data_IF_725097161653
#
_entry.id   IF_725097161653
#
_cell.length_a   1.000
_cell.length_b   1.000
_cell.length_c   1.000
_cell.angle_alpha   90.00
_cell.angle_beta   90.00
_cell.angle_gamma   90.00
#
_symmetry.space_group_name_H-M   'P 1'
#
loop_
_entity.id
_entity.type
_entity.pdbx_description
1 polymer ?
#
# COMPACT_ATOMS: atom_id res chain seq x y z
N UNK A 1 3.10 18.91 -12.35
CA UNK A 1 3.39 18.55 -10.83
C UNK A 1 4.90 18.39 -11.16
N UNK A 2 5.26 18.42 -9.49
CA UNK A 2 6.85 17.96 -9.36
C UNK A 2 6.94 17.19 -7.76
N UNK A 3 7.47 16.22 -7.66
CA UNK A 3 7.85 15.71 -6.16
C UNK A 3 7.79 16.60 -5.00
N UNK A 4 6.97 16.30 -4.22
CA UNK A 4 7.20 16.77 -2.71
C UNK A 4 8.49 16.70 -2.14
N UNK A 5 8.59 17.30 -1.34
CA UNK A 5 9.80 17.59 -0.69
C UNK A 5 10.34 16.46 0.18
N UNK A 6 9.51 15.49 0.65
CA UNK A 6 10.10 14.17 1.20
C UNK A 6 10.28 12.93 0.16
N UNK A 7 9.19 13.27 -1.13
CA UNK A 7 9.14 12.25 -2.06
C UNK A 7 7.76 10.99 -0.78
N UNK A 8 7.21 11.30 -0.29
CA UNK A 8 6.90 10.60 0.67
C UNK A 8 5.19 10.65 0.90
N UNK A 9 3.93 9.99 1.01
CA UNK A 9 2.65 9.89 1.14
C UNK A 9 2.50 11.13 2.00
N UNK A 10 3.15 11.01 3.50
CA UNK A 10 3.72 11.95 4.38
C UNK A 10 3.98 13.51 3.58
N UNK A 11 4.40 13.68 2.85
CA UNK A 11 4.12 15.43 1.96
C UNK A 11 2.45 15.81 2.26
N UNK A 12 1.49 15.26 2.19
CA UNK A 12 0.15 15.69 1.96
C UNK A 12 0.25 15.76 3.73
N UNK A 13 -0.42 17.03 4.01
CA UNK A 13 -0.37 17.63 5.29
C UNK A 13 -0.85 17.04 6.30
N UNK A 14 -0.46 16.97 7.85
CA UNK A 14 -1.03 15.92 8.47
C UNK A 14 -0.86 14.74 8.52
N UNK A 15 -0.50 13.93 7.70
CA UNK A 15 -0.68 12.43 7.50
C UNK A 15 1.18 11.95 7.83
N UNK A 16 0.59 10.92 8.75
CA UNK A 16 2.01 9.97 9.46
C UNK A 16 1.87 8.94 8.95
N UNK A 17 3.03 8.16 9.17
CA UNK A 17 3.34 6.77 8.53
C UNK A 17 4.32 6.22 9.77
N UNK A 18 3.58 4.67 10.33
CA UNK A 18 4.39 4.19 11.27
C UNK A 18 4.40 2.66 10.80
N UNK A 19 5.98 1.63 11.26
CA UNK A 19 6.12 0.55 10.72
C UNK A 19 6.73 -0.14 12.31
N UNK A 20 6.03 -1.12 12.06
CA UNK A 20 6.59 -2.27 13.22
C UNK A 20 6.84 -4.11 11.97
N UNK A 21 7.81 -4.26 12.34
CA UNK A 21 7.86 -5.86 11.82
C UNK A 21 8.98 -6.36 12.97
N UNK A 22 8.76 -8.45 12.54
CA UNK A 22 9.22 -9.20 13.23
C UNK A 22 10.46 -9.64 11.95
N UNK A 23 11.42 -10.05 12.03
CA UNK A 23 12.62 -10.28 10.83
C UNK A 23 12.75 -11.77 11.06
N UNK A 24 12.37 -12.23 12.45
CA UNK A 24 12.26 -13.37 12.17
C UNK A 24 11.01 -14.29 11.23
N UNK A 25 9.89 -13.66 11.92
CA UNK A 25 8.66 -13.75 11.34
C UNK A 25 8.78 -13.50 9.51
N UNK A 26 9.64 -12.39 9.49
CA UNK A 26 10.02 -11.99 8.49
C UNK A 26 8.30 -11.22 7.26
N UNK A 27 8.06 -10.64 8.67
CA UNK A 27 6.69 -9.55 7.95
C UNK A 27 6.55 -8.83 8.86
N UNK A 28 5.29 -7.70 8.69
CA UNK A 28 5.29 -6.75 9.76
C UNK A 28 3.69 -5.76 9.20
N UNK A 29 3.89 -5.00 9.61
CA UNK A 29 2.74 -3.58 9.66
C UNK A 29 3.20 -1.92 9.25
N UNK A 30 2.09 -2.03 8.49
CA UNK A 30 1.96 -0.06 8.72
C UNK A 30 0.65 0.26 8.88
N UNK A 31 0.99 1.48 9.30
CA UNK A 31 -0.24 2.19 9.66
C UNK A 31 0.36 3.76 9.08
N UNK A 32 -0.76 4.11 8.29
CA UNK A 32 -1.23 5.51 8.03
C UNK A 32 -2.61 5.97 9.15
N UNK A 33 -2.04 7.28 9.71
CA UNK A 33 -2.80 7.92 10.59
C UNK A 33 -2.52 9.65 10.43
N UNK A 34 -3.36 10.00 11.36
CA UNK A 34 -3.35 11.98 11.05
C UNK A 34 -3.65 12.27 12.36
N UNK A 35 -3.05 13.67 12.41
CA UNK A 35 -3.38 14.28 14.25
C UNK A 35 -5.18 14.14 14.09
N UNK A 36 -5.54 14.30 12.69
CA UNK A 36 -7.09 14.83 12.85
C UNK A 36 -7.83 13.42 11.80
N UNK A 37 -9.16 13.16 11.95
CA UNK A 37 -9.57 12.02 11.25
C UNK A 37 -9.45 12.48 10.10
N UNK A 38 -10.08 11.27 9.02
CA UNK A 38 -9.72 12.05 7.35
C UNK A 38 -10.80 10.97 6.97
N UNK A 39 -11.60 11.99 5.49
CA UNK A 39 -12.92 11.33 4.71
C UNK A 39 -11.73 9.93 3.67
N UNK A 40 -12.31 8.98 3.64
CA UNK A 40 -12.29 7.84 3.02
C UNK A 40 -12.58 6.75 2.27
N UNK A 41 -12.32 6.47 0.86
CA UNK A 41 -12.68 5.32 0.29
C UNK A 41 -11.84 4.35 -0.08
N UNK A 42 -12.73 3.38 -0.70
CA UNK A 42 -11.77 2.00 -0.87
C UNK A 42 -12.37 1.82 -2.20
N UNK A 43 -11.33 1.14 -2.82
CA UNK A 43 -11.97 0.35 -4.61
C UNK A 43 -10.63 -0.84 -4.65
N UNK A 44 -11.33 -2.25 -4.43
CA UNK A 44 -11.27 -3.34 -4.79
C UNK A 44 -10.86 -4.19 -6.10
N UNK A 45 -9.73 -4.43 -6.92
CA UNK A 45 -9.67 -4.58 -7.88
C UNK A 45 -9.38 -6.25 -7.96
N UNK A 46 -8.73 -6.72 -7.41
CA UNK A 46 -8.19 -8.26 -6.98
C UNK A 46 -9.15 -9.25 -7.00
N UNK A 47 -9.43 -10.72 -7.23
CA UNK A 47 -10.09 -11.37 -7.33
C UNK A 47 -10.19 -12.23 -5.67
N UNK A 48 -9.15 -11.72 -5.04
CA UNK A 48 -8.87 -12.55 -3.80
C UNK A 48 -8.73 -11.60 -2.26
N UNK A 49 -9.36 -10.70 -2.29
CA UNK A 49 -9.26 -9.45 -1.27
C UNK A 49 -9.09 -10.18 -0.14
N UNK A 50 -8.29 -9.65 1.42
CA UNK A 50 -8.18 -10.29 2.64
C UNK A 50 -8.19 -8.87 3.40
N UNK A 51 -9.69 -8.23 3.90
CA UNK A 51 -10.08 -6.97 4.18
C UNK A 51 -11.02 -7.25 5.64
N UNK A 52 -10.44 -5.43 5.90
CA UNK A 52 -11.75 -5.13 7.36
C UNK A 52 -12.61 -4.14 7.31
N UNK A 53 -12.93 -4.04 7.66
CA UNK A 53 -14.38 -2.67 7.57
C UNK A 53 -14.22 -1.76 6.79
N UNK A 54 -14.20 -2.50 5.31
CA UNK A 54 -14.51 -1.53 3.88
C UNK A 54 -15.73 -1.40 3.29
N UNK A 55 -16.86 -1.96 4.44
CA UNK A 55 -18.20 -1.65 3.94
C UNK A 55 -18.84 -0.07 3.98
N UNK A 56 -17.88 0.45 5.60
CA UNK A 56 -18.05 1.71 5.67
C UNK A 56 -17.45 2.33 5.21
N UNK A 57 -16.73 2.41 4.43
CA UNK A 57 -16.03 3.21 3.12
C UNK A 57 -17.09 3.24 2.09
N UNK A 58 -17.86 2.87 2.12
CA UNK A 58 -18.87 3.09 0.66
C UNK A 58 -19.26 4.50 0.96
N UNK A 59 -19.64 5.24 -0.19
CA UNK A 59 -19.92 6.45 0.07
C UNK A 59 -21.95 6.73 0.54
N UNK A 60 -22.32 5.56 0.88
CA UNK A 60 -23.88 5.79 0.95
C UNK A 60 -23.78 5.47 2.50
N UNK A 61 -22.50 5.53 3.40
CA UNK A 61 -22.17 4.86 4.84
C UNK A 61 -22.01 6.19 5.50
N UNK A 62 -22.92 6.12 6.48
CA UNK A 62 -22.73 7.10 7.78
C UNK A 62 -21.51 8.00 8.43
N UNK A 63 -20.03 6.47 8.44
CA UNK A 63 -18.90 7.22 9.15
C UNK A 63 -18.73 8.22 7.49
N UNK A 64 -18.01 9.72 7.96
CA UNK A 64 -17.51 10.52 7.36
C UNK A 64 -15.97 10.52 6.90
N UNK A 65 -15.70 9.96 8.43
CA UNK A 65 -13.97 9.47 8.35
C UNK A 65 -13.52 8.87 9.59
N UNK A 66 -12.19 8.59 9.30
CA UNK A 66 -11.23 7.66 9.99
C UNK A 66 -10.41 8.29 10.69
N UNK A 67 -9.97 7.46 11.74
CA UNK A 67 -8.74 7.87 12.34
C UNK A 67 -7.32 7.08 11.70
N UNK A 68 -7.83 5.89 11.03
CA UNK A 68 -6.04 5.05 10.59
C UNK A 68 -6.43 4.22 9.60
N UNK A 69 -6.03 3.81 8.76
CA UNK A 69 -5.56 2.61 7.92
C UNK A 69 -4.61 1.62 8.01
N UNK A 70 -4.44 0.55 7.72
CA UNK A 70 -3.82 -0.59 8.32
C UNK A 70 -3.57 -1.72 6.76
N UNK A 71 -2.44 -1.46 6.42
CA UNK A 71 -2.02 -2.52 5.70
C UNK A 71 -0.49 -3.86 6.09
N UNK A 72 -1.25 -4.59 6.06
CA UNK A 72 -0.76 -5.68 6.46
C UNK A 72 0.40 -7.35 6.17
N UNK A 73 1.56 -7.76 6.48
CA UNK A 73 1.51 -8.58 6.09
C UNK A 73 0.52 -10.21 7.08
N UNK A 74 0.90 -11.26 6.94
CA UNK A 74 0.30 -12.47 7.42
C UNK A 74 -0.96 -13.08 7.10
N UNK A 75 -1.26 -12.22 5.66
CA UNK A 75 -2.52 -13.18 5.20
C UNK A 75 -3.79 -12.38 6.05
N UNK A 76 -5.04 -13.70 6.65
CA UNK A 76 -6.35 -13.24 7.35
C UNK A 76 -5.54 -13.17 9.05
N UNK A 77 -4.14 -13.48 9.33
CA UNK A 77 -4.26 -13.49 10.86
C UNK A 77 -3.49 -11.58 10.85
N UNK A 78 -3.23 -11.49 9.70
CA UNK A 78 -2.77 -10.00 9.99
C UNK A 78 -3.66 -8.90 9.89
N UNK A 79 -5.16 -9.11 10.08
CA UNK A 79 -6.59 -8.38 10.03
C UNK A 79 -6.44 -8.24 11.32
N UNK A 80 -5.86 -8.79 12.55
CA UNK A 80 -5.97 -8.59 13.25
C UNK A 80 -4.68 -7.47 13.73
N UNK A 81 -3.77 -7.15 12.99
CA UNK A 81 -3.28 -5.91 13.55
C UNK A 81 -3.99 -4.30 14.04
N UNK A 82 -5.49 -3.81 13.23
CA UNK A 82 -5.97 -3.21 13.32
C UNK A 82 -7.00 -3.33 14.73
N UNK A 83 -6.89 -4.24 15.44
CA UNK A 83 -7.02 -4.86 16.88
C UNK A 83 -5.94 -3.89 17.55
N UNK A 84 -4.81 -3.60 17.73
CA UNK A 84 -3.88 -3.47 18.02
C UNK A 84 -4.05 -2.03 17.85
N UNK A 85 -3.81 -1.25 16.70
CA UNK A 85 -4.58 0.04 16.43
C UNK A 85 -5.57 0.52 17.25
N UNK A 86 -7.04 -0.20 17.00
CA UNK A 86 -8.36 -0.04 17.68
C UNK A 86 -7.40 0.41 19.36
N UNK A 87 -6.80 -0.68 19.89
CA UNK A 87 -6.49 -0.18 21.02
C UNK A 87 -5.52 1.20 21.38
N UNK A 88 -4.94 1.62 20.47
CA UNK A 88 -3.55 2.30 20.27
C UNK A 88 -4.51 3.85 20.29
N UNK A 89 -5.64 3.95 19.42
CA UNK A 89 -6.64 5.09 19.10
C UNK A 89 -7.15 5.38 20.38
N UNK A 90 -7.86 4.26 20.95
CA UNK A 90 -8.64 4.23 22.16
C UNK A 90 -8.09 4.45 23.87
N UNK A 91 -6.71 4.51 23.55
CA UNK A 91 -5.71 4.85 24.87
C UNK A 91 -5.75 6.27 24.58
N UNK A 92 -5.77 6.67 23.25
CA UNK A 92 -5.46 7.85 22.93
C UNK A 92 -6.73 9.05 22.82
N UNK A 93 -7.77 8.51 23.38
CA UNK A 93 -9.13 9.27 23.30
C UNK A 93 -9.61 9.35 22.11
N UNK A 94 -9.08 9.11 20.84
CA UNK A 94 -9.83 8.86 19.45
C UNK A 94 -10.78 8.04 19.25
N UNK A 95 -11.68 8.38 18.15
CA UNK A 95 -12.62 7.27 17.47
C UNK A 95 -13.91 8.28 17.09
N UNK A 96 -14.90 7.29 16.74
CA UNK A 96 -15.71 8.11 16.17
C UNK A 96 -17.19 8.52 17.38
N UNK A 97 -17.52 9.15 17.76
CA UNK A 97 -18.32 9.54 19.09
C UNK A 97 -19.46 9.07 18.96
N UNK A 98 -20.21 8.09 19.81
CA UNK A 98 -21.17 7.57 20.04
C UNK A 98 -22.27 8.27 21.74
N UNK A 99 -22.11 9.81 21.41
CA UNK A 99 -22.42 9.89 22.84
C UNK A 99 -21.06 9.78 23.96
N UNK A 100 -21.06 9.43 25.12
CA UNK A 100 -20.00 9.46 26.02
C UNK A 100 -18.95 8.86 25.35
N UNK A 101 -18.84 7.77 24.54
CA UNK A 101 -18.43 6.36 23.76
C UNK A 101 -17.62 6.85 22.65
N UNK A 102 -16.05 6.62 22.87
CA UNK A 102 -15.46 6.33 21.38
C UNK A 102 -15.20 5.80 21.14
N UNK A 103 -15.85 4.99 19.44
CA UNK A 103 -15.05 3.67 19.00
C UNK A 103 -13.88 3.99 18.19
N UNK A 104 -13.26 3.46 18.11
CA UNK A 104 -11.99 3.51 16.86
C UNK A 104 -12.41 2.88 15.35
N UNK A 105 -12.35 3.40 14.75
CA UNK A 105 -12.84 2.87 13.41
C UNK A 105 -11.39 3.07 12.27
N UNK A 106 -11.01 1.32 12.16
CA UNK A 106 -9.91 1.08 11.42
C UNK A 106 -9.78 0.30 10.52
N UNK A 107 -10.22 0.23 9.16
CA UNK A 107 -9.96 -0.21 8.39
C UNK A 107 -8.65 -0.57 7.70
N UNK A 108 -8.24 -1.87 7.20
CA UNK A 108 -7.27 -2.10 6.82
C UNK A 108 -7.06 -3.47 5.96
N UNK A 109 -6.17 -3.94 4.84
CA UNK A 109 -5.92 -4.92 3.97
C UNK A 109 -4.80 -5.58 4.50
N UNK A 110 -4.68 -6.67 4.30
CA UNK A 110 -3.51 -7.77 3.98
C UNK A 110 -3.28 -8.30 2.84
N UNK A 111 -1.44 -8.69 2.66
CA UNK A 111 -0.92 -9.04 1.49
C UNK A 111 -0.64 -10.61 2.11
N UNK A 112 -0.29 -11.87 1.66
CA UNK A 112 0.22 -13.05 2.12
C UNK A 112 1.89 -13.25 1.64
N UNK A 113 2.32 -13.29 2.95
CA UNK A 113 3.51 -13.87 3.14
C UNK A 113 4.03 -14.77 3.94
N UNK A 114 2.77 -15.45 4.08
CA UNK A 114 3.24 -16.87 4.99
C UNK A 114 3.72 -17.91 4.20
N UNK A 115 4.03 -17.81 2.85
CA UNK A 115 5.05 -18.67 2.57
C UNK A 115 6.78 -17.59 1.93
N UNK A 116 7.77 -16.87 3.10
CA UNK A 116 8.33 -16.31 2.88
C UNK A 116 9.76 -16.63 3.18
N UNK A 117 9.86 -17.98 4.10
CA UNK A 117 10.83 -18.37 4.40
C UNK A 117 11.20 -17.76 5.53
N UNK A 118 10.00 -17.02 6.51
CA UNK A 118 10.73 -16.60 7.75
C UNK A 118 9.38 -17.89 8.69
N UNK A 119 9.45 -17.75 10.30
CA UNK A 119 9.34 -18.59 11.05
C UNK A 119 7.73 -18.25 11.27
N UNK A 120 6.99 -19.02 11.15
CA UNK A 120 5.29 -19.38 11.46
C UNK A 120 4.81 -20.15 12.89
N UNK A 121 5.67 -20.42 13.31
CA UNK A 121 5.82 -21.53 14.21
C UNK A 121 5.33 -20.76 15.24
N UNK A 122 4.40 -19.69 15.46
CA UNK A 122 3.57 -18.64 17.00
C UNK A 122 2.55 -19.73 17.60
N UNK A 123 2.53 -19.64 18.93
CA UNK A 123 1.40 -19.81 19.45
C UNK A 123 0.32 -18.55 19.51
N UNK A 124 0.69 -17.38 19.58
CA UNK A 124 -0.17 -16.41 19.29
C UNK A 124 -0.12 -15.50 18.30
N UNK A 125 -1.67 -15.18 18.16
CA UNK A 125 -1.13 -13.61 16.32
C UNK A 125 -0.48 -13.18 16.78
N UNK A 126 0.47 -12.30 16.62
CA UNK A 126 1.36 -11.27 16.74
C UNK A 126 0.64 -9.79 16.14
N UNK A 127 0.34 -10.06 14.70
CA UNK A 127 -0.33 -9.18 14.31
C UNK A 127 -0.76 -8.10 15.26
N UNK A 128 -1.78 -7.80 15.81
CA UNK A 128 -2.34 -7.10 16.44
C UNK A 128 -1.54 -6.27 17.94
N UNK A 129 -0.06 -6.92 18.14
CA UNK A 129 1.05 -6.32 19.04
C UNK A 129 2.04 -5.52 18.12
N UNK A 130 2.16 -5.95 16.60
CA UNK A 130 2.68 -5.06 15.11
C UNK A 130 1.90 -3.96 15.00
N UNK A 131 0.47 -3.99 14.82
CA UNK A 131 -0.30 -3.09 14.65
C UNK A 131 -0.24 -1.74 15.62
N UNK A 132 -0.01 -2.22 17.07
CA UNK A 132 -0.23 -1.08 18.31
C UNK A 132 1.13 -0.45 18.19
N UNK A 133 2.29 -1.32 17.99
CA UNK A 133 3.69 -0.93 17.87
C UNK A 133 3.92 0.25 16.94
N UNK A 134 3.16 -0.28 15.37
CA UNK A 134 3.48 0.86 14.21
C UNK A 134 2.54 1.58 14.33
N UNK A 135 1.14 1.74 15.14
CA UNK A 135 0.89 2.96 15.53
C UNK A 135 1.74 4.06 16.25
N UNK A 136 1.65 3.62 17.32
CA UNK A 136 2.93 4.30 18.05
C UNK A 136 4.46 4.71 17.27
N UNK A 137 5.01 4.38 16.05
CA UNK A 137 6.06 4.70 15.55
C UNK A 137 5.55 5.55 14.54
N UNK A 138 4.29 5.86 14.06
CA UNK A 138 3.97 7.01 13.15
C UNK A 138 4.87 8.38 13.09
N UNK A 139 5.06 8.51 12.26
CA UNK A 139 5.57 10.14 12.03
C UNK A 139 5.79 10.42 10.51
N UNK A 140 6.40 11.34 10.32
CA UNK A 140 6.47 12.25 8.66
C UNK A 140 7.49 10.93 8.34
N UNK A 141 8.24 10.88 8.27
CA UNK A 141 9.79 10.30 8.06
C UNK A 141 9.38 8.67 8.49
N UNK A 142 9.22 8.00 7.59
CA UNK A 142 9.54 6.72 7.59
C UNK A 142 10.52 5.73 6.61
N UNK A 143 10.58 4.29 7.17
CA UNK A 143 11.27 3.52 6.48
C UNK A 143 10.82 2.98 4.67
N UNK A 144 11.11 2.42 3.75
CA UNK A 144 10.80 2.23 2.98
C UNK A 144 11.34 0.67 2.53
N UNK A 145 11.21 -0.22 1.38
CA UNK A 145 11.80 -0.83 1.01
C UNK A 145 11.58 -2.37 1.82
N UNK A 146 12.46 -3.41 3.10
CA UNK A 146 12.45 -4.14 4.01
C UNK A 146 11.78 -3.37 5.01
N UNK A 147 10.47 -2.91 5.01
CA UNK A 147 10.05 -2.41 6.64
C UNK A 147 8.41 -2.08 6.66
N UNK A 148 7.69 -2.87 7.88
CA UNK A 148 6.27 -2.85 8.37
C UNK A 148 6.09 -3.78 6.97
N UNK A 149 4.81 -3.67 6.29
CA UNK A 149 4.33 -4.83 5.26
C UNK A 149 5.12 -4.91 4.69
N UNK A 150 6.02 -4.43 4.22
CA UNK A 150 6.82 -4.57 3.27
C UNK A 150 8.07 -5.66 3.41
N UNK A 151 8.12 -5.69 4.67
CA UNK A 151 9.10 -6.70 5.21
C UNK A 151 9.06 -8.50 4.73
N UNK A 152 8.27 -9.13 4.33
CA UNK A 152 7.93 -10.17 4.39
C UNK A 152 7.53 -10.21 2.29
N UNK A 153 7.37 -9.14 1.79
CA UNK A 153 7.11 -8.56 0.53
C UNK A 153 8.18 -9.39 -0.43
N UNK A 154 7.61 -9.69 -1.67
CA UNK A 154 7.86 -10.18 -3.23
C UNK A 154 7.40 -10.13 -4.09
N UNK A 155 7.89 -10.10 -4.99
CA UNK A 155 7.21 -9.28 -6.25
C UNK A 155 8.00 -9.95 -7.42
N UNK A 156 7.23 -11.01 -8.02
CA UNK A 156 7.45 -11.99 -8.71
C UNK A 156 8.50 -12.63 -9.12
N UNK A 157 9.82 -12.31 -9.43
CA UNK A 157 11.48 -12.51 -9.71
C UNK A 157 12.44 -11.69 -8.48
N UNK A 158 11.53 -10.52 -8.15
CA UNK A 158 12.63 -9.67 -6.69
C UNK A 158 11.74 -9.74 -5.40
N UNK A 159 12.50 -9.31 -4.22
CA UNK A 159 12.01 -8.94 -3.12
C UNK A 159 11.76 -7.29 -3.61
N UNK A 160 9.84 -7.72 -2.62
CA UNK A 160 8.87 -6.61 -3.27
C UNK A 160 9.27 -5.64 -1.23
N UNK A 161 8.27 -4.86 -1.47
CA UNK A 161 8.05 -3.80 -0.10
C UNK A 161 7.44 -2.82 0.32
N UNK A 162 7.71 -1.80 0.86
CA UNK A 162 6.71 -0.91 0.92
C UNK A 162 7.46 0.33 0.05
N UNK A 163 6.69 0.83 -0.69
CA UNK A 163 7.08 1.91 -1.11
C UNK A 163 6.16 3.21 -1.04
N UNK A 164 6.50 4.25 -1.16
CA UNK A 164 6.05 5.55 -1.26
C UNK A 164 6.56 6.60 -1.86
N UNK A 165 5.73 7.67 -2.87
CA UNK A 165 6.12 8.98 -3.93
C UNK A 165 5.32 10.08 -3.66
N UNK A 166 5.34 10.96 -3.92
CA UNK A 166 4.52 11.88 -4.19
C UNK A 166 4.33 13.27 -5.24
N UNK A 167 3.67 13.33 -5.38
CA UNK A 167 3.26 15.01 -6.15
C UNK A 167 2.96 16.15 -5.53
N UNK A 168 3.48 17.85 -5.95
CA UNK A 168 2.88 18.49 -5.70
C UNK A 168 2.48 19.11 -7.07
N UNK A 169 1.08 19.59 -7.25
CA UNK A 169 -0.04 19.65 -8.56
C UNK A 169 0.73 21.39 -8.48
N UNK A 170 0.23 22.06 -9.89
CA UNK A 170 0.53 23.48 -10.00
C UNK A 170 -0.17 24.29 -8.77
N UNK A 171 -1.56 24.27 -8.65
CA UNK A 171 -2.45 24.71 -7.72
C UNK A 171 -1.87 24.97 -6.33
N UNK A 172 -0.76 23.40 -6.10
CA UNK A 172 0.07 23.93 -4.71
C UNK A 172 -0.96 22.17 -4.00
N UNK A 173 -1.36 21.65 -4.68
CA UNK A 173 -2.37 20.19 -4.07
C UNK A 173 -1.38 19.45 -3.85
N UNK A 174 -1.45 18.56 -3.01
CA UNK A 174 -0.15 17.55 -2.74
C UNK A 174 -1.25 15.93 -2.82
N UNK A 175 -0.33 15.03 -3.57
CA UNK A 175 -1.37 14.15 -3.99
C UNK A 175 -0.24 12.66 -3.46
N UNK A 176 -0.21 12.18 -2.68
CA UNK A 176 0.78 10.87 -2.31
C UNK A 176 0.62 9.56 -2.47
N UNK A 177 1.09 8.36 -2.49
CA UNK A 177 0.95 6.77 -2.08
C UNK A 177 1.73 6.20 -1.57
N UNK A 178 1.04 5.25 -0.91
CA UNK A 178 2.08 4.50 0.22
C UNK A 178 1.43 3.07 -0.46
N UNK A 179 2.43 1.83 -0.54
CA UNK A 179 2.21 0.59 -0.80
C UNK A 179 2.88 -0.62 -0.26
N UNK A 180 2.61 -1.88 -0.33
CA UNK A 180 2.93 -2.63 0.18
C UNK A 180 3.23 -3.12 -0.74
N UNK A 181 4.00 -3.77 -1.74
CA UNK A 181 3.96 -4.64 -2.75
C UNK A 181 4.51 -5.95 -2.76
N UNK A 182 3.34 -6.76 -3.02
CA UNK A 182 3.65 -8.36 -3.11
C UNK A 182 2.80 -8.94 -4.26
N UNK A 183 2.86 -8.60 -5.74
CA UNK A 183 2.16 -9.28 -6.54
C UNK A 183 2.63 -10.31 -6.90
N UNK A 184 1.94 -10.87 -7.78
CA UNK A 184 2.33 -12.24 -8.71
C UNK A 184 2.92 -11.80 -9.35
N UNK A 185 2.17 -11.00 -10.25
CA UNK A 185 3.30 -10.25 -11.84
C UNK A 185 4.63 -9.26 -11.44
N UNK A 186 4.95 -9.26 -12.40
CA UNK A 186 6.25 -8.70 -12.54
C UNK A 186 6.58 -7.39 -12.19
N UNK A 187 7.59 -6.68 -11.61
CA UNK A 187 7.30 -5.19 -11.37
C UNK A 187 8.47 -4.87 -12.07
N UNK A 188 9.46 -5.74 -12.99
CA UNK A 188 10.30 -5.54 -13.66
C UNK A 188 10.18 -6.00 -15.08
N UNK A 189 10.77 -5.65 -16.10
CA UNK A 189 10.54 -6.14 -17.45
C UNK A 189 11.48 -7.15 -17.53
N UNK A 190 11.41 -7.96 -18.59
CA UNK A 190 12.19 -9.17 -18.60
C UNK A 190 13.66 -9.21 -18.56
N UNK A 191 14.33 -9.84 -18.02
CA UNK A 191 15.68 -9.81 -17.68
C UNK A 191 15.80 -9.22 -16.23
N UNK A 192 14.76 -8.62 -16.05
CA UNK A 192 14.52 -7.96 -14.16
C UNK A 192 15.69 -6.71 -14.29
N UNK A 193 16.40 -6.23 -15.14
CA UNK A 193 16.65 -4.86 -14.88
C UNK A 193 15.98 -3.63 -15.45
N UNK A 194 15.22 -3.51 -16.20
CA UNK A 194 14.34 -2.18 -16.29
C UNK A 194 12.69 -2.38 -15.12
N UNK A 195 12.02 -1.24 -14.92
CA UNK A 195 11.00 -1.16 -14.06
C UNK A 195 10.04 -1.22 -15.34
N UNK A 196 8.46 -1.65 -15.40
CA UNK A 196 7.74 -1.11 -16.14
C UNK A 196 6.98 0.26 -15.36
N UNK A 197 7.77 0.54 -14.36
CA UNK A 197 7.26 1.97 -14.14
C UNK A 197 8.59 2.96 -14.44
N UNK A 198 9.42 2.48 -15.45
CA UNK A 198 10.73 3.57 -15.52
C UNK A 198 9.88 4.96 -16.39
N UNK A 199 9.18 4.79 -17.82
CA UNK A 199 8.72 6.41 -17.82
C UNK A 199 8.07 7.21 -16.97
N UNK A 200 7.93 6.94 -15.78
CA UNK A 200 7.41 7.51 -14.70
C UNK A 200 8.55 7.94 -13.59
N UNK A 201 9.71 7.56 -13.46
CA UNK A 201 10.95 7.64 -12.82
C UNK A 201 11.67 9.18 -12.74
N UNK A 202 11.92 9.89 -11.76
CA UNK A 202 12.15 11.44 -11.52
C UNK A 202 13.50 10.89 -10.76
N UNK A 203 14.57 11.63 -11.14
CA UNK A 203 15.77 11.97 -10.29
C UNK A 203 16.38 10.74 -10.37
N UNK A 204 16.45 9.42 -10.60
CA UNK A 204 17.04 7.94 -10.40
C UNK A 204 16.35 7.39 -9.01
N UNK A 205 15.29 8.02 -8.95
CA UNK A 205 14.57 8.10 -7.27
C UNK A 205 14.24 6.05 -7.35
N UNK A 206 14.28 4.99 -7.98
CA UNK A 206 14.79 3.84 -8.07
C UNK A 206 15.74 2.81 -9.20
N UNK A 207 16.60 4.09 -9.32
CA UNK A 207 17.50 3.15 -9.53
C UNK A 207 18.73 3.86 -11.09
N UNK A 208 17.49 4.65 -11.77
CA UNK A 208 17.95 5.37 -13.31
C UNK A 208 18.07 4.13 -14.09
N UNK A 209 17.53 3.27 -14.23
CA UNK A 209 17.58 2.26 -14.82
C UNK A 209 17.61 2.50 -16.61
N UNK A 210 16.05 3.14 -16.52
CA UNK A 210 15.99 4.10 -18.00
C UNK A 210 14.83 3.36 -18.31
N UNK A 211 13.88 3.41 -19.86
CA UNK A 211 12.93 2.75 -19.98
C UNK A 211 13.59 1.25 -20.58
N UNK A 212 13.22 0.05 -20.74
CA UNK A 212 13.52 -1.05 -21.12
C UNK A 212 13.89 -0.95 -22.89
N UNK A 213 14.84 -1.29 -23.60
CA UNK A 213 14.49 -1.13 -25.07
C UNK A 213 14.12 -1.93 -25.93
N UNK A 214 14.19 -3.10 -25.21
CA UNK A 214 13.31 -4.40 -25.76
C UNK A 214 11.90 -4.16 -26.38
N UNK A 215 11.20 -4.30 -27.38
CA UNK A 215 10.34 -4.29 -27.56
C UNK A 215 9.25 -5.42 -27.91
N UNK A 216 8.40 -5.20 -28.43
CA UNK A 216 7.36 -6.51 -28.28
C UNK A 216 6.67 -7.25 -27.62
N UNK A 217 5.55 -7.80 -27.86
CA UNK A 217 5.15 -8.63 -26.82
C UNK A 217 5.96 -10.25 -26.71
N UNK A 218 6.07 -10.00 -25.35
CA UNK A 218 6.90 -10.72 -24.67
C UNK A 218 6.11 -11.68 -23.51
N UNK A 219 6.08 -13.19 -23.47
CA UNK A 219 5.44 -13.48 -22.04
C UNK A 219 6.06 -13.53 -20.88
N UNK A 220 5.35 -12.62 -19.77
CA UNK A 220 6.18 -12.95 -18.84
C UNK A 220 7.00 -14.01 -18.24
N UNK A 221 8.19 -13.37 -17.82
CA UNK A 221 9.57 -15.01 -16.80
C UNK A 221 8.66 -15.54 -16.34
N UNK A 222 8.54 -16.76 -15.85
CA UNK A 222 7.97 -17.75 -14.80
C UNK A 222 8.48 -16.93 -13.52
N UNK A 223 7.25 -16.59 -12.29
CA UNK A 223 7.35 -15.98 -11.14
C UNK A 223 8.14 -17.48 -9.93
N UNK A 224 9.49 -16.68 -9.98
CA UNK A 224 10.07 -17.12 -8.66
C UNK A 224 9.63 -17.17 -7.35
N UNK A 225 8.68 -16.40 -6.82
CA UNK A 225 7.88 -15.93 -5.96
C UNK A 225 7.09 -17.45 -5.83
N UNK A 226 6.69 -17.67 -7.02
CA UNK A 226 5.52 -18.80 -6.89
C UNK A 226 6.14 -20.13 -6.92
N UNK A 227 7.13 -20.72 -7.79
CA UNK A 227 8.48 -21.54 -7.67
C UNK A 227 8.92 -21.89 -6.10
N UNK A 228 9.24 -20.52 -5.06
CA UNK A 228 10.04 -20.68 -4.19
C UNK A 228 8.78 -21.27 -3.19
N UNK A 229 7.58 -20.72 -3.06
CA UNK A 229 5.89 -21.12 -2.38
C UNK A 229 5.79 -22.49 -2.50
N UNK A 230 5.92 -23.21 -3.70
CA UNK A 230 5.76 -24.59 -4.36
C UNK A 230 7.26 -25.50 -3.70
N UNK A 231 7.63 -24.78 -3.61
CA UNK A 231 9.29 -25.58 -2.99
C UNK A 231 9.12 -25.68 -1.04
N UNK A 232 8.27 -24.58 -0.45
CA UNK A 232 7.60 -24.55 0.85
C UNK A 232 6.76 -25.09 1.07
N UNK A 233 5.67 -25.22 0.65
CA UNK A 233 4.40 -26.12 0.11
C UNK A 233 4.60 -27.71 0.62
N UNK A 234 5.49 -28.09 -0.03
CA UNK A 234 6.02 -29.89 -0.03
C UNK A 234 4.83 -30.62 -0.42
N UNK A 235 4.91 -30.71 -1.54
CA UNK A 235 3.76 -31.40 -2.12
C UNK A 235 2.04 -30.81 -1.76
N UNK A 236 1.93 -30.34 -0.73
CA UNK A 236 0.83 -29.12 -0.53
C UNK A 236 -0.14 -28.07 -2.12
N UNK A 237 -0.87 -28.98 -2.05
CA UNK A 237 -1.52 -27.72 -3.49
C UNK A 237 -1.82 -25.95 -2.52
N UNK A 238 -1.15 -25.11 -3.11
CA UNK A 238 -1.28 -23.76 -3.19
C UNK A 238 -2.31 -23.32 -3.87
N UNK A 239 -3.48 -22.79 -3.65
CA UNK A 239 -5.15 -22.45 -3.85
C UNK A 239 -4.09 -21.22 -5.19
N UNK A 240 -4.98 -21.04 -6.17
CA UNK A 240 -4.58 -19.99 -7.17
C UNK A 240 -5.06 -19.05 -7.00
N UNK A 241 -6.51 -18.91 -5.34
CA UNK A 241 -6.69 -17.85 -4.93
C UNK A 241 -5.94 -17.55 -3.87
N UNK A 242 -5.87 -16.26 -3.58
CA UNK A 242 -5.00 -15.43 -2.60
C UNK A 242 -3.66 -15.44 -1.68
N UNK A 243 -2.86 -16.08 -2.92
CA UNK A 243 -1.53 -15.75 -2.55
C UNK A 243 -0.47 -14.52 -2.88
N UNK A 244 -1.23 -13.69 -3.40
CA UNK A 244 -0.61 -12.67 -3.72
C UNK A 244 -1.36 -11.07 -3.28
N UNK A 245 -0.72 -9.82 -3.77
CA UNK A 245 -1.50 -8.89 -3.29
C UNK A 245 -0.67 -7.36 -3.36
N UNK A 246 -0.88 -6.69 -3.74
CA UNK A 246 -0.53 -4.90 -3.55
C UNK A 246 -1.28 -4.43 -3.33
N UNK A 247 -1.59 -4.14 -1.87
CA UNK A 247 -2.29 -3.08 -1.00
C UNK A 247 -1.23 -1.88 -0.92
N UNK A 248 -2.80 -0.65 -1.42
CA UNK A 248 -2.10 0.79 -1.17
C UNK A 248 -2.77 1.69 -0.54
N UNK A 249 -2.76 3.17 -0.53
CA UNK A 249 -3.29 4.34 0.47
C UNK A 249 -2.29 5.34 -0.75
N UNK A 250 -3.66 6.20 -1.49
CA UNK A 250 -3.46 7.22 -1.99
C UNK A 250 -3.92 7.97 -1.44
N UNK A 251 -3.46 9.45 -1.72
CA UNK A 251 -3.96 10.49 -0.17
C UNK A 251 -3.99 11.61 -1.08
N UNK A 252 -4.97 13.29 -0.83
CA UNK A 252 -4.79 14.07 -1.06
C UNK A 252 -5.13 15.05 0.08
N UNK A 253 -4.75 16.54 0.20
CA UNK A 253 -4.93 18.08 0.67
C UNK A 253 -6.22 18.56 0.15
N UNK A 254 -6.65 17.96 -1.00
CA UNK A 254 -7.92 18.84 -1.95
C UNK A 254 -8.94 18.39 -0.82
N UNK A 255 -9.88 19.06 -0.84
CA UNK A 255 -11.13 18.57 -0.12
C UNK A 255 -11.94 17.66 -1.04
N UNK A 256 -11.85 16.34 -0.18
CA UNK A 256 -13.01 15.34 -1.32
C UNK A 256 -13.94 14.77 -0.28
N UNK A 257 -15.19 14.24 -0.96
CA UNK A 257 -16.49 13.73 -0.88
C UNK A 257 -15.74 12.07 -0.47
N UNK A 258 -16.64 11.02 0.32
CA UNK A 258 -16.38 9.72 -0.01
C UNK A 258 -16.58 9.34 -1.43
N UNK A 259 -17.51 9.49 -2.42
CA UNK A 259 -17.88 9.45 -3.68
C UNK A 259 -16.56 9.85 -4.67
N UNK A 260 -15.34 10.86 -4.40
CA UNK A 260 -14.35 11.76 -4.87
C UNK A 260 -13.62 10.07 -4.37
N UNK A 261 -13.01 10.59 -3.22
CA UNK A 261 -11.79 9.02 -2.62
C UNK A 261 -12.58 8.01 -3.17
N UNK A 262 -13.68 7.44 -3.53
CA UNK A 262 -13.91 6.30 -4.02
C UNK A 262 -13.51 6.13 -5.32
N UNK A 263 -13.89 7.24 -5.90
CA UNK A 263 -13.44 7.55 -7.90
C UNK A 263 -11.55 7.52 -7.56
N UNK A 264 -11.07 8.55 -6.40
CA UNK A 264 -9.75 8.65 -6.49
C UNK A 264 -9.20 7.50 -6.25
N UNK A 265 -9.03 6.00 -5.74
CA UNK A 265 -9.19 4.84 -5.56
C UNK A 265 -9.04 4.34 -7.00
N UNK A 266 -10.42 4.27 -7.53
CA UNK A 266 -10.06 3.78 -8.96
C UNK A 266 -9.34 4.22 -9.97
N UNK A 267 -9.18 5.16 -9.85
CA UNK A 267 -7.99 5.79 -10.87
C UNK A 267 -6.84 5.14 -10.30
N UNK A 268 -6.96 5.01 -8.85
CA UNK A 268 -5.01 4.62 -8.51
C UNK A 268 -4.39 3.51 -9.15
N UNK A 269 -5.65 2.83 -9.35
CA UNK A 269 -5.28 1.31 -10.11
C UNK A 269 -4.54 1.10 -11.70
N UNK A 270 -4.99 2.58 -11.91
CA UNK A 270 -4.47 2.61 -12.91
C UNK A 270 -2.65 2.86 -13.28
N UNK A 271 -2.30 3.19 -11.93
CA UNK A 271 -0.73 2.89 -11.46
C UNK A 271 -0.46 1.18 -10.85
N UNK A 272 -0.98 0.42 -10.56
CA UNK A 272 -0.91 -0.93 -10.23
C UNK A 272 -0.76 -1.58 -11.88
N UNK A 273 -1.58 -1.00 -12.96
CA UNK A 273 -1.22 -1.92 -14.13
C UNK A 273 -0.46 -1.32 -15.26
N UNK A 274 0.34 -0.32 -14.98
CA UNK A 274 1.35 0.75 -15.42
C UNK A 274 2.79 -0.09 -14.70
N UNK A 275 2.54 -0.69 -13.18
CA UNK A 275 4.03 -1.03 -12.96
C UNK A 275 3.76 -2.29 -12.42
N UNK A 276 2.88 -3.25 -12.92
CA UNK A 276 2.48 -4.51 -12.95
C UNK A 276 2.41 -5.23 -13.96
N UNK A 277 3.20 -6.41 -14.14
CA UNK A 277 2.40 -7.35 -15.53
C UNK A 277 2.66 -8.77 -15.09
N UNK A 278 1.48 -9.12 -15.03
CA UNK A 278 0.06 -9.06 -14.74
C UNK A 278 -0.40 -7.98 -14.18
N UNK A 279 -1.05 -7.74 -14.04
CA UNK A 279 -2.14 -7.56 -12.33
C UNK A 279 -3.54 -7.47 -12.45
N UNK A 280 -4.26 -7.34 -11.30
CA UNK A 280 -4.95 -8.20 -10.68
C UNK A 280 -5.52 -9.27 -11.45
N UNK A 281 -5.21 -10.13 -11.05
CA UNK A 281 -5.38 -11.75 -11.14
C UNK A 281 -6.27 -12.17 -10.33
N UNK A 282 -6.77 -13.23 -10.60
CA UNK A 282 -7.92 -13.97 -10.03
C UNK A 282 -7.47 -14.32 -8.31
N UNK A 283 -6.23 -14.40 -8.67
CA UNK A 283 -5.16 -14.91 -7.40
C UNK A 283 -4.50 -13.70 -6.76
N UNK A 284 -4.87 -12.47 -6.96
CA UNK A 284 -4.13 -11.25 -6.63
C UNK A 284 -5.55 -10.34 -5.61
N UNK A 285 -5.18 -10.17 -4.52
CA UNK A 285 -5.72 -9.18 -3.48
C UNK A 285 -5.62 -7.50 -3.33
N UNK A 286 -5.76 -7.50 -4.86
CA UNK A 286 -5.10 -5.71 -4.71
C UNK A 286 -6.49 -4.96 -4.50
N UNK A 287 -5.42 -3.79 -3.79
CA UNK A 287 -6.97 -2.81 -3.09
C UNK A 287 -5.96 -1.11 -3.45
N UNK A 288 -7.16 -0.66 -3.47
CA UNK A 288 -6.04 0.90 -2.98
C UNK A 288 -7.21 1.76 -2.09
N UNK A 289 -6.86 2.12 -1.31
CA UNK A 289 -7.58 2.97 -0.28
C UNK A 289 -7.34 4.80 -0.62
N UNK A 290 -8.02 5.47 -1.04
CA UNK A 290 -8.13 6.37 -0.90
C UNK A 290 -8.30 7.50 0.10
N UNK A 291 -7.39 8.38 0.46
CA UNK A 291 -7.80 9.56 2.01
C UNK A 291 -7.75 11.08 1.63
N UNK A 292 -8.64 11.86 1.82
CA UNK A 292 -8.50 13.19 2.32
C UNK A 292 -8.29 13.91 3.03
N UNK A 293 -7.51 14.74 3.46
CA UNK A 293 -7.27 15.56 4.92
C UNK A 293 -7.98 16.91 4.40
N UNK A 294 -8.19 17.51 3.73
CA UNK A 294 -9.37 18.31 3.12
C UNK A 294 -10.89 18.78 3.79
N UNK A 295 -10.99 19.49 4.09
CA UNK A 295 -12.92 19.65 4.67
C UNK A 295 -13.72 19.43 3.38
N UNK A 296 -14.39 18.21 3.56
CA UNK A 296 -15.35 17.74 2.85
C UNK A 296 -16.25 18.81 2.40
N UNK A 297 -16.75 19.59 3.72
CA UNK A 297 -18.17 20.64 3.46
C UNK A 297 -17.50 21.59 2.22
N UNK A 298 -16.16 21.57 1.68
CA UNK A 298 -15.39 22.97 0.87
C UNK A 298 -15.73 21.93 -0.47
N UNK A 299 -15.58 20.90 -0.65
CA UNK A 299 -15.58 20.23 -1.80
C UNK A 299 -17.05 20.73 -2.50
N UNK A 300 -18.01 21.35 -1.94
CA UNK A 300 -19.77 21.46 -1.99
C UNK A 300 -19.95 22.49 -2.23
N UNK A 301 -19.03 23.59 -1.89
CA UNK A 301 -19.33 25.28 -2.09
C UNK A 301 -18.73 25.97 -3.16
N UNK A 302 -18.19 25.40 -4.29
CA UNK A 302 -17.52 25.55 -5.47
C UNK A 302 -18.68 25.79 -6.73
N UNK A 303 -19.39 26.29 -6.89
CA UNK A 303 -20.21 26.30 -8.38
C UNK A 303 -19.40 25.89 -9.21
N UNK A 304 -18.39 26.02 -9.69
CA UNK A 304 -16.94 25.75 -10.59
C UNK A 304 -16.13 24.59 -10.14
N UNK A 305 -16.44 23.62 -11.03
CA UNK A 305 -15.54 22.46 -10.15
C UNK A 305 -14.62 22.07 -9.30
N UNK A 306 -15.02 21.56 -8.09
CA UNK A 306 -14.48 21.43 -6.95
C UNK A 306 -13.04 20.61 -7.55
N UNK A 307 -11.62 20.93 -7.28
CA UNK A 307 -10.59 20.20 -7.13
C UNK A 307 -10.04 18.94 -8.05
N UNK A 308 -9.53 19.74 -9.02
CA UNK A 308 -9.34 18.64 -10.64
C UNK A 308 -9.40 17.45 -10.07
N UNK A 309 -10.43 16.38 -10.07
CA UNK A 309 -10.42 15.00 -9.80
C UNK A 309 -9.63 13.98 -10.99
N UNK A 310 -10.11 14.48 -12.03
CA UNK A 310 -9.18 14.64 -13.29
C UNK A 310 -7.17 14.51 -12.98
N UNK A 311 -7.23 15.95 -12.76
CA UNK A 311 -5.66 15.79 -12.38
C UNK A 311 -5.26 14.93 -10.69
N UNK A 312 -5.85 14.94 -10.24
CA UNK A 312 -5.77 14.24 -8.93
C UNK A 312 -5.51 13.05 -9.15
N UNK A 313 -6.38 12.45 -10.00
CA UNK A 313 -6.62 10.93 -10.01
C UNK A 313 -5.23 10.58 -10.81
N UNK A 314 -4.86 11.16 -12.03
CA UNK A 314 -3.99 10.92 -12.77
C UNK A 314 -2.51 11.15 -11.84
N UNK A 315 -2.47 11.74 -11.28
CA UNK A 315 -1.13 12.06 -10.35
C UNK A 315 -1.01 10.84 -9.23
N UNK A 316 -2.26 10.72 -8.49
CA UNK A 316 -2.46 9.27 -7.94
C UNK A 316 -1.57 8.47 -8.78
N UNK A 317 -2.49 7.67 -9.50
CA UNK A 317 -1.91 6.47 -10.36
C UNK A 317 -0.25 6.33 -10.62
N UNK A 318 0.34 8.00 -11.01
CA UNK A 318 1.49 8.01 -11.49
C UNK A 318 2.49 8.13 -10.19
N UNK A 319 2.13 8.57 -8.91
CA UNK A 319 2.44 8.00 -7.34
C UNK A 319 2.67 6.42 -7.09
N UNK A 320 1.60 6.20 -7.37
CA UNK A 320 1.46 4.72 -6.95
C UNK A 320 2.01 3.73 -8.05
N UNK A 321 2.42 4.32 -9.31
CA UNK A 321 3.25 3.21 -10.31
C UNK A 321 5.01 3.69 -9.74
N UNK A 322 5.25 4.66 -9.40
CA UNK A 322 6.36 5.29 -8.71
C UNK A 322 6.73 4.80 -7.58
N UNK A 323 5.92 4.24 -6.64
CA UNK A 323 5.83 3.94 -5.31
C UNK A 323 6.40 1.88 -5.45
N UNK A 324 5.16 1.75 -6.25
CA UNK A 324 5.95 0.27 -6.92
C UNK A 324 7.00 0.14 -7.27
N UNK A 325 7.34 0.44 -7.89
CA UNK A 325 9.07 0.11 -8.42
C UNK A 325 10.09 0.77 -6.71
N UNK A 326 9.78 1.94 -6.24
CA UNK A 326 10.64 2.04 -5.23
C UNK A 326 10.43 1.17 -3.72
N UNK A 327 9.37 0.39 -4.13
CA UNK A 327 9.18 -0.32 -3.07
C UNK A 327 10.15 -1.93 -3.21
N UNK A 328 10.52 -2.27 -4.42
CA UNK A 328 11.24 -3.09 -4.84
C UNK A 328 12.92 -2.67 -5.07
N UNK A 329 12.85 -1.36 -5.29
CA UNK A 329 14.46 -1.47 -6.07
C UNK A 329 15.20 -0.95 -4.38
N UNK A 330 14.19 -0.62 -3.10
CA UNK A 330 14.97 -0.14 -1.86
C UNK A 330 14.70 -1.16 -0.86
N UNK A 331 14.59 -2.38 -1.53
CA UNK A 331 14.07 -3.63 -1.01
C UNK A 331 15.26 -4.32 -0.30
N UNK A 332 16.09 -4.32 1.00
CA UNK A 332 17.21 -4.64 1.16
C UNK A 332 17.22 -6.13 1.76
N UNK A 333 18.60 -6.61 1.40
CA UNK A 333 18.48 -8.30 1.41
C UNK A 333 18.40 -8.28 3.00
N UNK A 334 17.76 -9.56 3.13
CA UNK A 334 18.00 -10.55 4.72
C UNK A 334 18.14 -11.63 5.02
N UNK A 335 19.08 -12.06 6.10
CA UNK A 335 18.99 -13.68 6.00
C UNK A 335 18.17 -14.36 5.81
N UNK A 336 18.20 -15.65 4.96
CA UNK A 336 17.09 -16.49 4.35
C UNK A 336 16.15 -15.78 3.31
N UNK A 337 16.24 -14.79 2.93
CA UNK A 337 15.88 -14.35 1.69
C UNK A 337 15.50 -15.28 0.61
N UNK A 338 14.16 -15.58 0.50
CA UNK A 338 14.03 -16.53 -1.21
C UNK A 338 14.22 -15.91 -2.13
N UNK A 339 14.31 -15.00 -2.74
CA UNK A 339 14.14 -13.89 -3.82
C UNK A 339 15.47 -12.92 -3.90
N UNK A 340 15.88 -12.47 -4.71
CA UNK A 340 17.01 -11.45 -4.50
C UNK A 340 16.71 -9.86 -4.61
N UNK A 341 17.22 -8.80 -3.95
CA UNK A 341 16.70 -7.80 -4.11
C UNK A 341 17.26 -7.22 -5.92
N UNK A 342 16.72 -6.32 -6.25
CA UNK A 342 16.69 -5.90 -7.34
C UNK A 342 17.82 -5.04 -7.83
N UNK A 343 18.78 -4.29 -6.72
CA UNK A 343 19.63 -3.83 -6.72
C UNK A 343 20.90 -4.62 -5.81
N UNK A 344 21.78 -4.92 -7.23
CA UNK A 344 22.87 -6.35 -6.35
C UNK A 344 23.89 -5.10 -5.42
N UNK A 345 23.80 -5.66 -4.80
CA UNK A 345 25.00 -5.22 -3.49
C UNK A 345 26.31 -5.77 -4.14
#
# INVERSE_FOLDING_TARGET
>A
MHPGPLNLITDVPGLKVGNAEDRQLKSGTTVLTADQPFTAGVHVMGGAPGTRETDLLAPDKSVAQIDALVLSGGSAFGLDACSGVVAGLHAAGRGFAVGPARVPIVPGAILFDLLNGGDKAWAENPYSALGRAAYMAADRQFALGTAGAGTGALAARVKGGLGSASFVLPDGTTVGALVAANPLGSVTTPGDRHFWAAPFEINGEFGGAGVDPASGFTTPAPSLKLASMQKLAADAAIPAEGSNTTIAIVATDAPLTKSQCQRLAIAAHDGIGRAIVPAHSPGDGDLVFAVSTGDPGAATTGGELGADLGEIGHAAALCLSRAIARAAALACPEPGDLLPCWQKS
#
